data_IF_248609860930
#
_entry.id   IF_248609860930
#
_cell.length_a   1.000
_cell.length_b   1.000
_cell.length_c   1.000
_cell.angle_alpha   90.00
_cell.angle_beta   90.00
_cell.angle_gamma   90.00
#
_symmetry.space_group_name_H-M   'P 1'
#
loop_
_entity.id
_entity.type
_entity.pdbx_description
1 polymer ?
#
# COMPACT_ATOMS: atom_id res chain seq x y z
N UNK A 1 -4.63 -54.19 -9.97
CA UNK A 1 -4.75 -52.85 -9.96
C UNK A 1 -5.61 -52.18 -8.92
N UNK A 2 -5.79 -52.61 -8.15
CA UNK A 2 -6.13 -52.04 -6.60
C UNK A 2 -4.84 -51.76 -5.84
N UNK A 3 -3.33 -51.90 -6.22
CA UNK A 3 -2.53 -51.81 -5.18
C UNK A 3 -1.78 -50.17 -5.10
N UNK A 4 -2.43 -49.32 -5.96
CA UNK A 4 -1.77 -47.72 -6.03
C UNK A 4 -2.88 -47.26 -5.17
N UNK A 5 -4.44 -47.99 -4.98
CA UNK A 5 -5.05 -46.61 -4.37
C UNK A 5 -5.08 -46.62 -2.77
N UNK A 6 -4.52 -47.85 -1.77
CA UNK A 6 -4.43 -47.95 -0.68
C UNK A 6 -2.99 -46.59 -0.55
N UNK A 7 -1.93 -46.33 -1.81
CA UNK A 7 -0.72 -45.20 -0.91
C UNK A 7 -1.45 -44.30 -1.39
N UNK A 8 -2.32 -43.89 -2.05
CA UNK A 8 -2.88 -42.68 -2.38
C UNK A 8 -3.82 -41.90 -1.15
N UNK A 9 -4.35 -42.96 -0.59
CA UNK A 9 -4.81 -42.47 0.86
C UNK A 9 -4.43 -42.63 1.68
N UNK A 10 -3.19 -43.07 1.99
CA UNK A 10 -2.15 -42.90 3.02
C UNK A 10 -1.08 -41.60 3.00
N UNK A 11 -1.17 -40.91 1.91
CA UNK A 11 -0.65 -39.93 1.70
C UNK A 11 -1.78 -38.89 1.78
N UNK A 12 -3.13 -39.00 2.00
CA UNK A 12 -4.19 -37.95 2.42
C UNK A 12 -4.30 -37.57 4.11
N UNK A 13 -3.64 -38.55 4.84
CA UNK A 13 -3.58 -38.57 6.18
C UNK A 13 -2.65 -37.74 7.01
N UNK A 14 -1.47 -36.68 6.30
CA UNK A 14 -0.27 -36.20 6.79
C UNK A 14 0.30 -34.53 6.25
N UNK A 15 -0.93 -33.88 6.21
CA UNK A 15 -0.79 -32.49 5.87
C UNK A 15 -1.92 -31.57 6.81
N UNK A 16 -1.94 -31.92 8.17
CA UNK A 16 -2.66 -30.81 8.85
C UNK A 16 -3.01 -29.62 8.23
N UNK A 17 -4.45 -29.07 7.71
CA UNK A 17 -4.42 -27.56 7.16
C UNK A 17 -3.86 -26.49 8.11
N UNK A 18 -3.86 -27.04 9.36
CA UNK A 18 -3.01 -25.99 11.03
C UNK A 18 -1.94 -25.83 10.08
N UNK A 19 -1.02 -26.49 9.78
CA UNK A 19 0.51 -26.72 9.62
C UNK A 19 0.57 -25.66 8.45
N UNK A 20 0.10 -25.67 7.32
CA UNK A 20 0.03 -24.93 6.53
C UNK A 20 -0.10 -23.49 6.44
N UNK A 21 -1.46 -23.59 7.57
CA UNK A 21 -1.29 -22.15 7.91
C UNK A 21 -0.61 -21.21 8.76
N UNK A 22 0.11 -22.17 9.42
CA UNK A 22 1.33 -21.56 10.63
C UNK A 22 2.49 -21.45 9.76
N UNK A 23 3.15 -21.98 8.76
CA UNK A 23 3.70 -22.22 8.31
C UNK A 23 3.64 -20.68 7.08
N UNK A 24 2.53 -20.34 6.76
CA UNK A 24 2.21 -19.20 5.57
C UNK A 24 2.52 -18.27 6.88
N UNK A 25 1.74 -17.76 7.92
CA UNK A 25 1.51 -16.74 9.18
C UNK A 25 3.34 -16.75 9.14
N UNK A 26 4.52 -18.14 9.78
CA UNK A 26 5.57 -17.70 9.61
C UNK A 26 6.61 -17.12 8.70
N UNK A 27 6.01 -17.18 7.36
CA UNK A 27 6.78 -16.81 6.61
C UNK A 27 6.44 -15.72 5.87
N UNK A 28 5.18 -14.62 6.59
CA UNK A 28 4.85 -13.12 6.41
C UNK A 28 5.89 -12.65 7.53
N UNK A 29 5.38 -13.28 8.86
CA UNK A 29 6.27 -12.87 10.32
C UNK A 29 8.04 -12.68 9.79
N UNK A 30 8.38 -14.08 9.24
CA UNK A 30 9.91 -13.79 8.70
C UNK A 30 10.32 -12.76 7.83
N UNK A 31 9.68 -12.66 6.81
CA UNK A 31 9.18 -11.16 6.05
C UNK A 31 9.50 -10.00 6.45
N UNK A 32 9.37 -9.96 7.88
CA UNK A 32 8.92 -8.79 8.19
C UNK A 32 8.15 -8.04 8.83
N UNK A 33 6.48 -8.82 8.26
CA UNK A 33 5.24 -7.97 8.33
C UNK A 33 4.59 -8.64 9.57
N UNK A 34 3.99 -7.46 10.38
CA UNK A 34 3.47 -7.29 11.66
C UNK A 34 1.70 -7.10 10.99
N UNK A 35 0.65 -8.58 11.69
CA UNK A 35 -0.51 -8.75 11.14
C UNK A 35 -1.43 -8.11 12.09
N UNK A 36 -2.06 -7.01 12.26
CA UNK A 36 -2.96 -7.06 13.09
C UNK A 36 -4.46 -6.84 13.38
N UNK A 37 -5.19 -7.32 13.88
CA UNK A 37 -6.32 -8.00 13.87
C UNK A 37 -7.20 -7.15 13.58
N UNK A 38 -7.76 -6.53 12.49
CA UNK A 38 -9.20 -5.95 11.99
C UNK A 38 -9.90 -4.99 12.10
N UNK A 39 -9.69 -4.06 10.64
CA UNK A 39 -11.16 -3.04 10.80
C UNK A 39 -11.14 -3.05 9.31
N UNK A 40 -12.71 -3.32 9.16
CA UNK A 40 -13.88 -3.21 8.13
C UNK A 40 -14.47 -2.00 7.71
N UNK A 41 -13.16 -1.17 6.64
CA UNK A 41 -13.99 -0.46 5.73
C UNK A 41 -12.89 -0.08 4.71
N UNK A 42 -13.29 -0.55 3.14
CA UNK A 42 -12.74 -0.03 1.62
C UNK A 42 -12.76 1.40 1.74
N UNK A 43 -11.38 2.10 1.12
CA UNK A 43 -10.99 3.15 1.24
C UNK A 43 -11.18 4.19 -0.21
N UNK A 44 -11.30 4.66 -0.31
CA UNK A 44 -11.86 5.69 -2.31
C UNK A 44 -10.76 4.97 -3.23
N UNK A 45 -9.37 4.60 -2.61
CA UNK A 45 -8.83 4.12 -4.08
C UNK A 45 -9.16 2.06 -4.12
N UNK A 46 -9.78 1.76 -2.89
CA UNK A 46 -10.17 0.27 -2.95
C UNK A 46 -11.41 -0.14 -4.04
N UNK A 47 -12.03 1.01 -3.96
CA UNK A 47 -13.55 1.23 -4.34
C UNK A 47 -13.44 1.98 -5.70
N UNK A 48 -11.82 2.52 -6.44
CA UNK A 48 -11.56 2.41 -7.86
C UNK A 48 -11.15 1.10 -8.19
N UNK A 49 -10.12 0.40 -8.20
CA UNK A 49 -9.85 -0.89 -7.98
C UNK A 49 -10.59 -2.23 -8.31
N UNK A 50 -11.35 -1.75 -7.22
CA UNK A 50 -12.94 -3.01 -7.25
C UNK A 50 -13.74 -2.70 -8.74
N UNK A 51 -13.78 -0.98 -8.98
CA UNK A 51 -14.55 -0.76 -10.12
C UNK A 51 -13.89 -1.15 -11.55
N UNK A 52 -12.23 -0.79 -11.46
CA UNK A 52 -11.80 -1.24 -12.55
C UNK A 52 -12.02 -2.73 -12.76
N UNK A 53 -11.83 -3.62 -11.90
CA UNK A 53 -12.09 -5.30 -11.96
C UNK A 53 -13.41 -5.48 -12.70
N UNK A 54 -14.50 -4.75 -11.70
CA UNK A 54 -15.94 -5.01 -12.31
C UNK A 54 -16.25 -4.30 -13.39
N UNK A 55 -15.25 -3.79 -14.26
CA UNK A 55 -15.82 -2.97 -15.24
C UNK A 55 -14.53 -4.06 -16.36
N UNK A 56 -13.62 -4.60 -15.85
CA UNK A 56 -12.67 -5.75 -16.95
C UNK A 56 -13.89 -7.00 -16.83
N UNK A 57 -14.86 -7.43 -15.82
CA UNK A 57 -15.08 -8.32 -16.12
C UNK A 57 -16.76 -8.33 -16.76
N UNK A 58 -17.18 -7.13 -16.86
CA UNK A 58 -18.24 -6.96 -17.36
C UNK A 58 -18.12 -6.40 -19.06
N UNK A 59 -17.10 -6.32 -19.12
CA UNK A 59 -16.09 -5.85 -20.37
C UNK A 59 -16.24 -7.62 -21.56
N UNK A 60 -15.76 -8.58 -20.78
CA UNK A 60 -15.63 -9.38 -21.26
C UNK A 60 -17.11 -10.18 -21.42
N UNK A 61 -17.96 -9.87 -20.69
CA UNK A 61 -18.95 -10.36 -20.45
C UNK A 61 -19.97 -10.25 -22.21
N UNK A 62 -19.98 -8.96 -22.96
CA UNK A 62 -20.75 -8.60 -23.92
C UNK A 62 -19.81 -9.76 -24.69
N UNK A 63 -19.03 -10.51 -25.17
CA UNK A 63 -18.36 -11.43 -26.11
C UNK A 63 -18.99 -12.85 -25.87
N UNK A 64 -19.71 -13.24 -25.01
CA UNK A 64 -19.94 -14.68 -24.93
C UNK A 64 -19.09 -15.87 -24.39
N UNK A 65 -18.02 -15.11 -24.01
CA UNK A 65 -16.47 -16.01 -23.27
C UNK A 65 -16.30 -15.71 -22.32
N UNK A 66 -16.27 -16.88 -21.33
CA UNK A 66 -15.70 -16.77 -20.19
C UNK A 66 -14.36 -16.08 -20.46
N UNK A 67 -13.83 -15.08 -19.51
CA UNK A 67 -12.71 -14.03 -19.24
C UNK A 67 -12.03 -15.38 -18.26
N UNK A 68 -11.27 -16.01 -18.34
CA UNK A 68 -10.57 -16.73 -17.75
C UNK A 68 -9.30 -15.70 -16.98
N UNK A 69 -8.70 -15.45 -15.90
CA UNK A 69 -7.55 -14.77 -15.39
C UNK A 69 -6.20 -14.94 -15.93
N UNK A 70 -6.29 -16.61 -16.30
CA UNK A 70 -5.46 -16.58 -17.34
C UNK A 70 -5.12 -16.32 -18.71
N UNK A 71 -5.99 -15.53 -19.75
CA UNK A 71 -6.43 -15.16 -20.74
C UNK A 71 -5.45 -13.75 -20.57
N UNK A 72 -5.10 -13.21 -19.55
CA UNK A 72 -4.22 -11.99 -19.22
C UNK A 72 -3.21 -12.54 -19.38
N UNK A 73 -2.08 -11.99 -20.81
CA UNK A 73 -0.55 -12.42 -20.96
C UNK A 73 0.11 -11.63 -20.00
N UNK A 74 0.82 -11.82 -18.83
CA UNK A 74 1.33 -10.73 -18.04
C UNK A 74 2.82 -10.23 -18.98
N UNK A 75 3.35 -11.18 -20.16
CA UNK A 75 4.50 -10.44 -21.20
C UNK A 75 3.99 -9.67 -21.99
N UNK A 76 2.37 -9.69 -22.22
CA UNK A 76 1.86 -8.54 -23.00
C UNK A 76 2.60 -7.08 -22.91
N UNK A 77 2.87 -6.31 -23.78
CA UNK A 77 3.46 -5.43 -24.05
C UNK A 77 2.82 -3.79 -23.20
N UNK A 78 1.48 -4.12 -23.44
CA UNK A 78 0.23 -3.13 -22.89
C UNK A 78 0.22 -2.94 -21.54
N UNK A 79 -0.03 -4.01 -20.65
CA UNK A 79 0.37 -4.52 -19.55
C UNK A 79 1.33 -4.72 -18.59
N UNK A 80 2.95 -4.82 -19.80
CA UNK A 80 3.64 -4.38 -18.81
C UNK A 80 3.89 -2.89 -18.56
N UNK A 81 3.59 -2.11 -19.64
CA UNK A 81 3.86 -0.33 -19.93
C UNK A 81 2.72 0.09 -19.02
N UNK A 82 1.90 -0.63 -18.54
CA UNK A 82 0.13 0.06 -17.89
C UNK A 82 1.36 -0.18 -15.77
N UNK A 83 2.00 -1.19 -15.67
CA UNK A 83 2.35 -1.24 -14.74
C UNK A 83 3.40 -0.92 -14.01
N UNK A 84 4.53 -1.06 -15.14
CA UNK A 84 6.20 0.01 -14.95
C UNK A 84 5.63 1.84 -14.99
N UNK A 85 4.16 2.00 -15.72
CA UNK A 85 4.04 3.44 -14.83
C UNK A 85 3.64 3.81 -13.47
N UNK A 86 2.96 3.02 -12.93
CA UNK A 86 2.15 2.56 -11.88
C UNK A 86 3.59 2.13 -10.30
N UNK A 87 4.48 1.54 -10.70
CA UNK A 87 5.42 1.47 -9.86
C UNK A 87 6.87 1.19 -10.13
N UNK A 88 7.90 2.07 -10.04
CA UNK A 88 9.20 1.92 -10.12
C UNK A 88 9.97 1.13 -9.32
N UNK A 89 9.20 0.57 -7.91
CA UNK A 89 9.95 0.30 -7.11
C UNK A 89 9.56 -1.04 -6.50
N UNK A 90 8.39 -1.52 -7.35
CA UNK A 90 7.72 -2.62 -6.39
C UNK A 90 8.21 -4.05 -7.61
N UNK A 91 8.99 -3.89 -8.78
CA UNK A 91 8.85 -5.04 -9.76
C UNK A 91 9.66 -6.38 -9.19
N UNK A 92 10.62 -6.13 -8.30
CA UNK A 92 11.13 -7.50 -7.50
C UNK A 92 10.28 -7.96 -6.96
N UNK A 93 9.33 -6.88 -5.65
CA UNK A 93 8.75 -7.58 -4.69
C UNK A 93 7.16 -7.85 -5.29
N UNK A 94 6.73 -7.56 -6.68
CA UNK A 94 5.65 -8.10 -7.12
C UNK A 94 5.94 -8.96 -8.25
N UNK A 95 7.03 -9.86 -8.79
CA UNK A 95 7.60 -11.12 -9.30
C UNK A 95 7.39 -11.99 -7.84
N UNK A 96 8.19 -11.52 -7.02
CA UNK A 96 8.19 -12.55 -5.97
C UNK A 96 6.76 -12.65 -4.99
N UNK A 97 6.01 -11.70 -5.50
CA UNK A 97 4.29 -12.49 -5.08
C UNK A 97 3.30 -13.18 -6.20
N UNK A 98 3.81 -12.25 -7.61
CA UNK A 98 3.22 -13.64 -8.58
C UNK A 98 3.41 -14.56 -8.58
N UNK A 99 5.18 -15.19 -8.12
CA UNK A 99 6.07 -16.81 -8.06
C UNK A 99 5.26 -17.69 -7.03
N UNK A 100 5.12 -16.26 -6.00
CA UNK A 100 4.17 -17.12 -4.59
C UNK A 100 2.90 -17.64 -4.79
N UNK A 101 1.73 -16.44 -5.53
CA UNK A 101 0.47 -16.41 -5.81
C UNK A 101 0.55 -17.96 -6.94
N UNK A 102 1.17 -17.80 -7.56
CA UNK A 102 1.19 -18.78 -9.08
C UNK A 102 1.68 -20.44 -8.47
N UNK A 103 3.08 -20.26 -7.76
CA UNK A 103 2.81 -21.63 -6.74
C UNK A 103 1.88 -21.89 -5.85
N UNK A 104 1.06 -21.52 -5.37
CA UNK A 104 -0.29 -21.44 -4.47
C UNK A 104 -1.38 -21.88 -5.63
N UNK A 105 -1.40 -21.52 -6.26
CA UNK A 105 -1.99 -21.79 -7.39
C UNK A 105 -1.88 -23.22 -7.81
N UNK A 106 -0.86 -23.44 -8.58
CA UNK A 106 -0.69 -24.83 -8.43
C UNK A 106 -0.68 -25.84 -7.69
N UNK A 107 -0.56 -25.71 -6.22
CA UNK A 107 -0.76 -26.25 -5.66
C UNK A 107 -2.24 -26.82 -5.58
N UNK A 108 -2.60 -25.70 -5.44
CA UNK A 108 -4.49 -25.87 -5.26
C UNK A 108 -5.38 -26.54 -6.40
N UNK A 109 -4.28 -26.59 -8.01
CA UNK A 109 -4.88 -27.12 -9.04
C UNK A 109 -4.46 -28.59 -8.85
N UNK A 110 -3.56 -29.30 -8.19
CA UNK A 110 -2.67 -30.15 -8.25
C UNK A 110 -3.63 -31.17 -7.28
N UNK A 111 -3.95 -30.02 -5.65
CA UNK A 111 -5.21 -30.75 -5.03
C UNK A 111 -6.54 -30.84 -5.31
N UNK A 112 -6.94 -29.97 -5.98
CA UNK A 112 -8.58 -30.07 -6.89
C UNK A 112 -9.25 -31.26 -7.34
N UNK A 113 -8.59 -32.08 -7.56
CA UNK A 113 -8.49 -33.72 -8.14
C UNK A 113 -8.34 -34.40 -7.02
N UNK A 114 -8.00 -33.93 -6.28
CA UNK A 114 -7.95 -34.97 -4.63
C UNK A 114 -9.15 -34.36 -3.59
N UNK A 115 -9.84 -33.28 -3.87
CA UNK A 115 -10.92 -32.70 -2.92
C UNK A 115 -12.40 -33.04 -3.12
N UNK A 116 -12.69 -33.83 -2.25
CA UNK A 116 -14.31 -34.17 -2.35
C UNK A 116 -15.28 -33.01 -2.83
N UNK A 117 -15.83 -33.14 -3.66
CA UNK A 117 -16.85 -31.93 -4.48
C UNK A 117 -17.24 -31.08 -3.19
N UNK A 118 -17.96 -31.77 -2.34
CA UNK A 118 -18.69 -31.47 -1.20
C UNK A 118 -17.60 -29.87 -0.52
N UNK A 119 -16.51 -29.95 -0.43
CA UNK A 119 -15.58 -29.70 0.42
C UNK A 119 -14.80 -28.34 -0.64
N UNK A 120 -14.88 -28.42 -1.78
CA UNK A 120 -14.31 -27.41 -2.96
C UNK A 120 -14.96 -26.01 -2.85
N UNK A 121 -16.21 -25.87 -2.70
CA UNK A 121 -17.14 -24.49 -2.59
C UNK A 121 -16.19 -23.97 -1.11
N UNK A 122 -16.06 -24.41 0.15
CA UNK A 122 -15.81 -24.31 1.16
C UNK A 122 -14.05 -23.59 1.12
N UNK A 123 -13.01 -24.88 0.33
CA UNK A 123 -12.27 -24.61 -0.36
C UNK A 123 -11.79 -22.90 -0.67
N UNK A 124 -12.64 -22.97 -2.15
CA UNK A 124 -12.77 -21.83 -2.33
C UNK A 124 -12.94 -20.33 -1.86
N UNK A 125 -14.06 -20.36 -1.52
CA UNK A 125 -14.48 -19.30 0.04
C UNK A 125 -13.28 -18.89 0.46
N UNK A 126 -12.53 -20.17 1.48
CA UNK A 126 -11.54 -19.78 2.44
C UNK A 126 -10.35 -19.05 1.62
N UNK A 127 -9.98 -19.48 0.39
CA UNK A 127 -8.36 -18.43 -0.54
C UNK A 127 -9.44 -17.29 -0.93
N UNK A 128 -10.13 -17.21 -1.43
CA UNK A 128 -10.58 -16.07 -1.72
C UNK A 128 -11.21 -14.96 -1.01
N UNK A 129 -11.01 -15.49 0.37
CA UNK A 129 -11.55 -14.29 1.44
C UNK A 129 -9.53 -14.44 1.37
N UNK A 130 -9.06 -14.84 1.79
CA UNK A 130 -7.62 -14.84 2.21
C UNK A 130 -6.79 -14.17 0.98
N UNK A 131 -7.38 -13.97 -0.16
CA UNK A 131 -6.80 -13.27 -1.30
C UNK A 131 -6.86 -11.77 -1.09
N UNK A 132 -8.54 -11.45 -0.93
CA UNK A 132 -9.08 -10.46 -0.63
C UNK A 132 -8.22 -9.39 0.71
N UNK A 133 -8.21 -10.38 1.80
CA UNK A 133 -7.22 -9.62 3.09
C UNK A 133 -5.74 -9.62 2.66
N UNK A 134 -5.05 -10.11 1.85
CA UNK A 134 -3.98 -9.84 1.21
C UNK A 134 -3.63 -8.46 0.73
N UNK A 135 -4.76 -8.72 -0.52
CA UNK A 135 -4.69 -7.46 -1.44
C UNK A 135 -5.09 -5.89 -0.47
N UNK A 136 -5.80 -6.00 0.44
CA UNK A 136 -5.83 -4.95 1.74
C UNK A 136 -4.97 -4.48 2.15
N UNK A 137 -4.40 -5.50 2.84
CA UNK A 137 -2.53 -5.34 3.28
C UNK A 137 -2.26 -4.92 2.52
N UNK A 138 -1.70 -4.69 1.18
CA UNK A 138 -0.92 -4.58 0.33
C UNK A 138 -1.07 -3.03 0.32
N UNK A 139 -2.71 -3.01 -0.15
CA UNK A 139 -3.38 -1.50 -0.11
C UNK A 139 -2.64 -0.37 0.88
N UNK A 140 -3.32 -1.25 2.18
CA UNK A 140 -2.64 -0.42 3.41
C UNK A 140 -1.07 0.25 3.19
N UNK A 141 -0.39 -0.74 3.48
CA UNK A 141 1.01 -0.70 3.47
C UNK A 141 1.53 0.27 2.03
N UNK A 142 1.11 0.32 1.21
CA UNK A 142 1.09 1.05 0.00
C UNK A 142 0.63 2.81 0.29
N UNK A 143 -0.18 2.86 1.07
CA UNK A 143 -0.73 4.10 1.49
C UNK A 143 -0.18 4.56 2.29
N UNK A 144 0.49 3.77 3.16
CA UNK A 144 1.20 4.50 4.73
C UNK A 144 2.67 5.02 3.79
N UNK A 145 3.43 3.78 2.89
CA UNK A 145 4.83 3.89 2.20
C UNK A 145 4.41 5.78 1.44
N UNK A 146 3.43 5.82 0.53
CA UNK A 146 2.87 6.99 -0.27
C UNK A 146 3.05 8.30 0.64
N UNK A 147 2.15 7.96 1.67
CA UNK A 147 2.30 9.14 2.77
C UNK A 147 3.63 10.02 3.22
N UNK A 148 4.08 8.50 3.39
CA UNK A 148 5.91 8.93 4.37
C UNK A 148 6.34 10.04 3.66
N UNK A 149 6.33 9.41 2.15
CA UNK A 149 7.09 9.92 1.10
C UNK A 149 6.70 11.21 0.80
N UNK A 150 5.04 11.57 0.99
CA UNK A 150 4.56 12.51 1.06
C UNK A 150 5.17 13.82 2.18
N UNK A 151 5.09 13.60 2.93
CA UNK A 151 5.71 14.01 4.58
C UNK A 151 7.27 14.45 3.76
N UNK A 152 8.52 13.33 3.93
CA UNK A 152 9.56 13.55 3.48
C UNK A 152 9.61 15.00 2.88
N UNK A 153 8.88 14.60 1.55
CA UNK A 153 8.95 15.84 0.38
C UNK A 153 8.94 17.26 1.05
N UNK A 154 7.59 17.37 1.59
CA UNK A 154 7.17 18.35 1.84
C UNK A 154 7.97 19.21 2.84
N UNK A 155 8.81 17.97 4.33
CA UNK A 155 9.79 18.39 5.00
C UNK A 155 10.96 19.06 4.61
N UNK A 156 11.59 18.58 3.25
CA UNK A 156 13.07 18.35 2.63
C UNK A 156 12.44 20.06 2.19
N UNK A 157 11.26 20.40 1.16
CA UNK A 157 10.99 21.81 0.90
C UNK A 157 11.43 22.70 2.37
N UNK A 158 10.11 22.30 3.18
CA UNK A 158 10.48 23.44 4.04
C UNK A 158 11.61 23.80 5.13
N UNK A 159 12.58 22.56 4.75
CA UNK A 159 13.70 22.39 5.44
C UNK A 159 14.95 23.15 4.66
N UNK A 160 14.84 23.18 3.63
CA UNK A 160 15.87 23.92 2.59
C UNK A 160 16.06 24.95 2.82
N UNK A 161 17.30 25.88 2.24
CA UNK A 161 17.74 27.55 2.16
C UNK A 161 16.77 27.60 1.82
N UNK A 162 16.66 29.28 2.12
CA UNK A 162 15.14 30.16 1.97
C UNK A 162 13.89 29.68 2.15
N UNK A 163 13.71 28.19 2.48
CA UNK A 163 12.46 27.57 3.27
C UNK A 163 11.77 28.27 4.15
N UNK A 164 10.73 27.96 4.58
CA UNK A 164 9.42 28.53 5.28
C UNK A 164 10.28 28.37 6.90
N UNK A 165 10.82 27.08 7.11
CA UNK A 165 11.07 27.33 8.26
C UNK A 165 12.28 28.30 8.70
N UNK A 166 13.54 28.63 7.56
CA UNK A 166 14.44 29.54 7.74
C UNK A 166 14.17 31.30 7.43
N UNK A 167 12.80 31.22 7.25
CA UNK A 167 12.14 32.81 6.82
C UNK A 167 11.54 32.83 7.97
N UNK A 168 10.72 32.16 8.83
CA UNK A 168 10.38 32.21 10.28
C UNK A 168 11.48 32.47 11.31
N UNK A 169 12.63 31.71 11.30
CA UNK A 169 13.38 31.82 12.04
C UNK A 169 14.12 33.25 11.63
N UNK A 170 14.18 33.63 10.48
CA UNK A 170 14.69 35.17 10.29
C UNK A 170 14.14 36.14 11.02
N UNK A 171 12.70 36.25 10.73
CA UNK A 171 11.50 36.84 11.51
C UNK A 171 12.00 37.08 13.16
N UNK A 172 11.92 35.59 13.37
CA UNK A 172 12.09 35.89 14.98
C UNK A 172 13.20 36.37 15.77
N UNK A 173 14.40 35.94 14.76
CA UNK A 173 16.04 36.65 15.29
C UNK A 173 15.83 38.12 14.73
N UNK A 174 15.33 38.28 14.41
CA UNK A 174 14.75 40.31 14.06
C UNK A 174 13.68 40.82 15.46
N UNK A 175 12.77 40.12 15.58
CA UNK A 175 12.01 40.20 16.35
C UNK A 175 13.01 39.90 17.55
N UNK A 176 13.45 39.30 18.01
CA UNK A 176 15.04 39.22 19.75
C UNK A 176 15.57 40.39 19.66
N UNK A 177 16.31 40.81 17.94
CA UNK A 177 17.05 42.07 18.03
C UNK A 177 16.40 43.08 18.87
N UNK A 178 15.42 43.38 19.15
CA UNK A 178 14.54 44.91 19.88
C UNK A 178 14.46 45.74 19.22
N UNK A 179 14.89 45.64 18.01
CA UNK A 179 14.72 46.25 16.98
C UNK A 179 12.97 47.22 16.84
N UNK A 180 12.05 46.92 16.89
CA UNK A 180 10.71 47.12 17.09
C UNK A 180 9.41 46.99 18.41
N UNK A 181 9.23 47.94 18.16
CA UNK A 181 8.15 48.13 19.19
C UNK A 181 7.00 47.58 19.44
N UNK A 182 6.09 46.21 18.10
CA UNK A 182 5.42 45.64 18.35
C UNK A 182 5.89 44.24 16.94
N UNK A 183 4.90 43.61 17.42
CA UNK A 183 5.37 42.10 16.47
C UNK A 183 4.22 42.60 15.09
N UNK A 184 3.32 43.17 15.45
CA UNK A 184 2.94 43.62 14.16
C UNK A 184 4.09 44.97 13.19
N UNK A 185 4.49 45.55 13.63
CA UNK A 185 5.37 46.23 13.20
C UNK A 185 6.51 45.59 12.39
N UNK A 186 6.98 44.83 13.50
CA UNK A 186 8.52 43.98 12.82
C UNK A 186 7.96 43.00 11.89
N UNK A 187 6.56 42.70 11.39
CA UNK A 187 5.96 41.58 11.00
C UNK A 187 5.74 42.32 9.21
N UNK A 188 5.28 44.05 9.22
CA UNK A 188 5.12 44.57 8.51
C UNK A 188 6.68 45.09 7.83
N UNK A 189 7.43 45.40 8.50
CA UNK A 189 8.46 46.04 7.74
C UNK A 189 9.59 44.95 7.04
N UNK A 190 9.98 43.83 7.77
CA UNK A 190 10.49 42.90 7.38
C UNK A 190 10.02 41.61 6.10
N UNK A 191 8.62 41.23 6.20
CA UNK A 191 7.92 40.26 5.57
C UNK A 191 8.22 40.51 4.04
N UNK A 192 8.39 41.90 3.79
CA UNK A 192 8.81 42.08 2.18
C UNK A 192 9.91 41.85 2.01
N UNK A 193 11.32 42.10 2.97
CA UNK A 193 12.29 41.38 2.23
C UNK A 193 12.41 40.02 3.14
N UNK A 194 11.71 39.55 3.72
CA UNK A 194 12.14 37.46 3.92
C UNK A 194 10.94 37.25 2.76
N UNK A 195 10.00 37.67 1.37
CA UNK A 195 9.95 37.64 0.77
C UNK A 195 8.47 36.68 1.20
N UNK A 196 7.74 36.77 2.24
CA UNK A 196 6.74 36.15 2.80
C UNK A 196 5.48 37.15 3.01
N UNK A 197 4.04 36.54 3.23
CA UNK A 197 2.88 37.58 3.57
C UNK A 197 2.98 37.94 4.90
N UNK A 198 2.43 38.96 5.34
CA UNK A 198 1.96 39.89 6.23
C UNK A 198 1.80 38.71 7.37
N UNK A 199 0.30 37.74 7.07
CA UNK A 199 -0.15 36.71 7.98
C UNK A 199 0.29 35.57 8.18
N UNK A 200 1.66 35.27 7.40
CA UNK A 200 2.30 34.79 8.17
C UNK A 200 3.74 34.53 8.84
N UNK A 201 4.04 36.58 8.68
CA UNK A 201 5.26 36.51 9.55
C UNK A 201 4.14 37.16 11.08
N UNK A 202 3.52 37.35 10.98
CA UNK A 202 2.42 37.62 12.13
C UNK A 202 2.31 36.23 12.78
N UNK A 203 1.85 35.30 11.93
CA UNK A 203 1.92 33.89 12.72
C UNK A 203 3.51 33.43 13.11
N UNK A 204 4.42 33.32 12.80
CA UNK A 204 5.59 33.20 13.05
C UNK A 204 6.08 33.95 14.39
N UNK A 205 5.92 35.04 14.65
CA UNK A 205 5.88 35.80 15.71
C UNK A 205 4.96 35.45 17.07
N UNK A 206 4.11 34.86 16.50
CA UNK A 206 3.36 34.00 17.80
C UNK A 206 4.21 33.11 18.62
N UNK A 207 3.63 33.27 19.96
CA UNK A 207 4.14 32.41 20.88
C UNK A 207 6.05 32.91 21.20
N UNK A 208 6.64 34.30 20.47
CA UNK A 208 7.83 34.33 20.91
C UNK A 208 7.63 35.53 21.93
N UNK A 209 8.71 35.37 22.99
CA UNK A 209 8.99 35.95 23.98
C UNK A 209 9.11 36.98 23.75
N UNK A 210 8.60 38.29 24.51
CA UNK A 210 9.12 39.86 24.41
C UNK A 210 10.28 40.20 24.57
N UNK A 211 11.37 41.13 23.42
CA UNK A 211 12.47 41.28 23.83
C UNK A 211 12.90 42.07 24.97
N UNK A 212 14.60 41.94 25.17
CA UNK A 212 15.36 42.88 26.02
C UNK A 212 14.72 44.04 26.32
#
# INVERSE_FOLDING_TARGET
MWSQIGAAEQARAEYPLAELIDETRKLIIDAGFDIPETTNALTPAEDRLHKVVQDLLASGATEGRSFHPSDIDPNDPGVRLALKKFLPAATEAWHDIQTMLWGAYRGFCAAHDCIDADKKDEAIHLLGNAAIKLSQSVGALMAEKRQAIAANAANAKHNAPDGSRSRQDAIRRAWASGKYSSRDICAEQECAALGMSFSAARKALRNTPDPP
#
